data_IF_361038147475
#
_entry.id   IF_361038147475
#
_cell.length_a   1.000
_cell.length_b   1.000
_cell.length_c   1.000
_cell.angle_alpha   90.00
_cell.angle_beta   90.00
_cell.angle_gamma   90.00
#
_symmetry.space_group_name_H-M   'P 1'
#
loop_
_entity.id
_entity.type
_entity.pdbx_description
1 polymer ?
#
# COMPACT_ATOMS: atom_id res chain seq x y z
N UNK A 1 39.34 9.66 8.99
CA UNK A 1 38.26 9.46 9.68
C UNK A 1 37.14 8.41 9.29
N UNK A 2 37.07 7.28 9.82
CA UNK A 2 36.26 5.82 9.15
C UNK A 2 34.68 6.29 8.47
N UNK A 3 34.27 6.81 9.76
CA UNK A 3 32.26 6.97 9.66
C UNK A 3 32.06 7.98 8.34
N UNK A 4 33.08 8.85 8.18
CA UNK A 4 32.53 10.02 6.94
C UNK A 4 32.87 9.28 5.62
N UNK A 5 33.49 8.13 5.53
CA UNK A 5 33.52 6.89 4.48
C UNK A 5 32.08 6.37 4.28
N UNK A 6 31.72 5.99 5.73
CA UNK A 6 30.62 4.97 5.68
C UNK A 6 29.00 5.87 5.43
N UNK A 7 29.10 7.11 5.56
CA UNK A 7 27.84 7.95 5.12
C UNK A 7 27.73 8.41 4.18
N UNK A 8 29.11 8.57 3.49
CA UNK A 8 29.12 9.16 2.19
C UNK A 8 28.92 8.05 1.41
N UNK A 9 29.03 6.35 1.54
CA UNK A 9 28.80 5.60 1.14
C UNK A 9 27.17 5.32 0.64
N UNK A 10 26.52 5.56 2.13
CA UNK A 10 24.98 5.32 2.30
C UNK A 10 24.49 6.28 1.38
N UNK A 11 24.75 7.73 1.66
CA UNK A 11 24.16 8.92 0.82
C UNK A 11 23.92 8.65 -0.41
N UNK A 12 25.01 8.15 -1.54
CA UNK A 12 25.36 8.03 -2.60
C UNK A 12 24.61 6.72 -2.91
N UNK A 13 24.53 5.73 -2.53
CA UNK A 13 23.44 4.33 -2.51
C UNK A 13 21.62 4.54 -2.34
N UNK A 14 21.67 5.84 -1.39
CA UNK A 14 19.95 6.54 -1.44
C UNK A 14 19.65 7.14 -2.69
N UNK A 15 21.10 7.61 -3.06
CA UNK A 15 20.83 8.82 -4.41
C UNK A 15 20.53 7.74 -5.45
N UNK A 16 21.52 7.03 -6.12
CA UNK A 16 20.93 6.26 -6.82
C UNK A 16 19.72 5.14 -6.34
N UNK A 17 19.29 5.25 -5.24
CA UNK A 17 18.12 4.25 -5.36
C UNK A 17 16.92 5.41 -5.46
N UNK A 18 17.00 7.16 -5.39
CA UNK A 18 15.96 7.96 -5.82
C UNK A 18 16.33 8.02 -7.69
N UNK A 19 17.13 8.27 -8.00
CA UNK A 19 17.59 8.55 -9.64
C UNK A 19 16.46 7.31 -9.98
N UNK A 20 16.14 6.07 -9.50
CA UNK A 20 15.35 5.05 -10.57
C UNK A 20 13.91 5.05 -9.98
N UNK A 21 13.40 5.84 -8.71
CA UNK A 21 12.09 5.98 -8.07
C UNK A 21 11.42 6.90 -9.17
N UNK A 22 10.11 6.93 -9.89
CA UNK A 22 9.45 7.84 -10.52
C UNK A 22 8.24 8.10 -9.83
N UNK A 23 8.34 9.26 -10.10
CA UNK A 23 6.76 10.48 -9.23
C UNK A 23 5.54 9.19 -9.30
N UNK A 24 5.03 8.78 -9.05
CA UNK A 24 3.47 8.26 -9.33
C UNK A 24 2.58 8.81 -8.36
N UNK A 25 1.53 8.74 -9.05
CA UNK A 25 0.33 9.49 -8.52
C UNK A 25 0.12 8.61 -7.13
N UNK A 26 -0.38 9.62 -6.29
CA UNK A 26 -1.21 8.63 -4.72
C UNK A 26 -1.96 7.91 -5.56
N UNK A 27 -2.22 6.70 -5.30
CA UNK A 27 -3.25 5.63 -5.38
C UNK A 27 -3.17 4.42 -3.86
N UNK A 28 -4.34 4.81 -3.39
CA UNK A 28 -4.82 3.80 -2.23
C UNK A 28 -5.11 1.89 -2.47
N UNK A 29 -5.35 1.74 -3.83
CA UNK A 29 -5.77 0.90 -4.67
C UNK A 29 -6.51 0.02 -3.83
N UNK A 30 -7.94 0.69 -3.61
CA UNK A 30 -9.18 0.23 -2.96
C UNK A 30 -10.13 -0.64 -2.90
N UNK A 31 -9.45 -1.57 -4.01
CA UNK A 31 -10.23 -2.89 -4.89
C UNK A 31 -9.76 -3.96 -4.18
N UNK A 32 -7.79 -3.55 -4.11
CA UNK A 32 -7.45 -4.75 -3.22
C UNK A 32 -7.79 -4.64 -1.37
N UNK A 33 -7.94 -3.97 -0.60
CA UNK A 33 -9.11 -3.93 0.38
C UNK A 33 -10.01 -4.30 0.68
N UNK A 34 -11.13 -3.71 -0.67
CA UNK A 34 -12.23 -3.67 -0.42
C UNK A 34 -12.95 -4.42 -1.81
N UNK A 35 -12.83 -5.55 -2.37
CA UNK A 35 -12.94 -5.82 -3.60
C UNK A 35 -14.34 -5.75 -4.23
N UNK A 36 -15.25 -5.61 -3.67
CA UNK A 36 -16.96 -5.35 -3.68
C UNK A 36 -17.16 -3.71 -3.70
N UNK A 37 -16.03 -3.05 -3.42
CA UNK A 37 -16.93 -1.14 -2.75
C UNK A 37 -17.10 -0.73 -4.02
N UNK A 38 -16.05 -1.03 -4.95
CA UNK A 38 -15.77 -0.46 -6.35
C UNK A 38 -14.49 0.34 -6.14
N UNK A 39 -14.38 1.94 -6.82
CA UNK A 39 -13.54 2.55 -6.61
C UNK A 39 -13.44 3.43 -5.89
N UNK A 40 -14.01 3.94 -4.86
CA UNK A 40 -13.98 5.25 -4.02
C UNK A 40 -13.30 5.96 -4.28
N UNK A 41 -13.13 7.35 -4.54
CA UNK A 41 -12.10 8.44 -4.86
C UNK A 41 -11.99 9.14 -3.38
N UNK A 42 -10.49 8.49 -3.21
CA UNK A 42 -9.61 9.74 -1.83
C UNK A 42 -10.39 9.28 -0.83
N UNK A 43 -9.13 9.58 0.22
CA UNK A 43 -8.41 9.14 1.43
C UNK A 43 -9.84 9.09 2.33
N UNK A 44 -10.80 10.17 2.68
CA UNK A 44 -12.19 10.23 3.06
C UNK A 44 -12.71 8.97 3.12
N UNK A 45 -12.92 8.42 1.71
CA UNK A 45 -13.93 7.55 1.40
C UNK A 45 -13.45 6.00 2.09
N UNK A 46 -11.91 5.92 1.89
CA UNK A 46 -11.16 4.71 2.50
C UNK A 46 -10.94 4.51 3.80
N UNK A 47 -10.90 6.14 4.32
CA UNK A 47 -11.21 5.80 5.80
C UNK A 47 -12.99 5.36 6.37
N UNK A 48 -13.51 5.55 6.05
CA UNK A 48 -15.23 5.32 6.20
C UNK A 48 -15.17 3.72 5.65
N UNK A 49 -14.78 3.43 4.60
CA UNK A 49 -14.73 1.86 4.36
C UNK A 49 -13.80 0.95 5.39
N UNK A 50 -12.68 1.27 5.80
CA UNK A 50 -11.58 1.14 7.36
C UNK A 50 -12.62 1.06 8.28
N UNK A 51 -13.29 2.06 8.78
CA UNK A 51 -14.28 1.79 9.68
C UNK A 51 -14.93 0.87 9.57
N UNK A 52 -15.90 0.44 8.95
CA UNK A 52 -16.70 -0.35 8.37
C UNK A 52 -16.53 -2.08 8.30
N UNK A 53 -15.36 -1.94 8.14
CA UNK A 53 -13.89 -3.53 8.10
C UNK A 53 -13.78 -3.67 9.21
N UNK A 54 -13.88 -2.79 10.27
CA UNK A 54 -13.14 -2.71 11.71
C UNK A 54 -14.77 -3.52 12.43
N UNK A 55 -15.90 -3.03 12.17
CA UNK A 55 -17.25 -3.43 12.76
C UNK A 55 -17.57 -4.76 12.64
N UNK A 56 -17.52 -4.77 11.10
CA UNK A 56 -17.90 -6.44 10.61
C UNK A 56 -16.78 -7.13 11.22
N UNK A 57 -16.77 -8.62 12.34
CA UNK A 57 -16.26 -9.38 12.82
C UNK A 57 -15.88 -10.40 11.67
N UNK A 58 -16.17 -10.44 10.54
CA UNK A 58 -16.30 -11.35 9.78
C UNK A 58 -15.23 -11.06 8.80
N UNK A 59 -14.68 -9.92 8.56
CA UNK A 59 -13.94 -9.04 7.42
C UNK A 59 -12.38 -9.26 7.45
N UNK A 60 -12.05 -10.03 8.72
CA UNK A 60 -10.79 -10.62 8.43
C UNK A 60 -10.63 -12.11 8.46
N UNK A 61 -11.84 -12.58 8.53
CA UNK A 61 -11.82 -14.31 8.50
C UNK A 61 -10.94 -14.72 7.38
N UNK A 62 -10.86 -15.98 7.36
CA UNK A 62 -9.67 -16.69 6.42
C UNK A 62 -11.26 -15.95 4.90
N UNK A 63 -11.19 -15.56 3.79
CA UNK A 63 -11.91 -15.82 2.65
C UNK A 63 -12.12 -17.40 2.49
N UNK A 64 -13.57 -17.57 1.97
CA UNK A 64 -13.71 -19.02 1.40
C UNK A 64 -13.29 -19.18 -0.16
N UNK A 65 -13.03 -20.50 -0.58
CA UNK A 65 -12.22 -20.60 -1.36
C UNK A 65 -12.89 -19.95 -2.89
N UNK A 66 -13.97 -19.33 -2.64
CA UNK A 66 -15.02 -18.90 -3.76
C UNK A 66 -14.17 -17.40 -4.23
N UNK A 67 -14.17 -16.56 -2.86
CA UNK A 67 -13.99 -15.42 -2.93
C UNK A 67 -11.92 -14.78 -3.34
N UNK A 68 -11.65 -15.31 -3.11
CA UNK A 68 -10.25 -15.16 -4.06
C UNK A 68 -10.11 -15.54 -5.39
N UNK A 69 -10.75 -14.36 -6.33
CA UNK A 69 -10.41 -14.33 -7.76
C UNK A 69 -9.01 -13.17 -8.22
N UNK A 70 -8.41 -13.93 -7.22
CA UNK A 70 -6.62 -13.33 -7.71
C UNK A 70 -6.41 -13.17 -9.37
N UNK A 71 -6.27 -12.39 -9.72
CA UNK A 71 -6.23 -12.72 -11.24
C UNK A 71 -5.04 -12.56 -11.50
N UNK A 72 -4.39 -13.68 -12.26
CA UNK A 72 -2.65 -14.10 -12.04
C UNK A 72 -2.03 -13.40 -13.12
#
# INVERSE_FOLDING_TARGET
MYHSWLDRWDERRAERGDEVKRRTDFALDTELAFPSSGHPAGIEAFCNLADQAVEDPTYFDEPGNNDLVVER
#
